data_IF_597814813603
#
_entry.id   IF_597814813603
#
_cell.length_a   1.000
_cell.length_b   1.000
_cell.length_c   1.000
_cell.angle_alpha   90.00
_cell.angle_beta   90.00
_cell.angle_gamma   90.00
#
_symmetry.space_group_name_H-M   'P 1'
#
loop_
_entity.id
_entity.type
_entity.pdbx_description
1 polymer ?
#
# COMPACT_ATOMS: atom_id res chain seq x y z
N UNK A 1 -25.95 26.06 14.51
CA UNK A 1 -26.39 25.48 13.85
C UNK A 1 -28.18 24.74 13.57
N UNK A 2 -28.09 25.07 11.68
CA UNK A 2 -29.79 25.41 11.26
C UNK A 2 -30.40 24.21 11.43
N UNK A 3 -29.78 22.60 12.46
CA UNK A 3 -30.38 21.72 12.26
C UNK A 3 -31.16 21.50 13.70
N UNK A 4 -30.19 22.67 14.71
CA UNK A 4 -30.64 23.00 16.06
C UNK A 4 -31.89 23.47 16.23
N UNK A 5 -32.10 24.93 15.27
CA UNK A 5 -32.98 26.03 14.85
C UNK A 5 -34.72 25.20 14.48
N UNK A 6 -33.91 23.88 13.44
CA UNK A 6 -35.27 23.42 12.66
C UNK A 6 -34.67 22.39 12.77
N UNK A 7 -35.16 21.34 13.78
CA UNK A 7 -35.16 20.00 13.60
C UNK A 7 -35.65 19.04 12.41
N UNK A 8 -36.61 19.09 12.16
CA UNK A 8 -37.71 18.28 10.59
C UNK A 8 -36.96 19.54 9.39
N UNK A 9 -35.85 19.68 9.39
CA UNK A 9 -35.40 20.38 8.03
C UNK A 9 -34.43 19.63 7.59
N UNK A 10 -35.39 18.29 6.69
CA UNK A 10 -34.22 17.52 6.64
C UNK A 10 -32.77 18.09 4.89
N UNK A 11 -33.29 18.95 4.30
CA UNK A 11 -32.06 19.48 3.84
C UNK A 11 -30.88 20.01 4.87
N UNK A 12 -31.05 20.58 5.71
CA UNK A 12 -29.93 20.77 6.76
C UNK A 12 -29.48 19.73 7.56
N UNK A 13 -29.64 18.44 7.85
CA UNK A 13 -29.16 16.97 7.69
C UNK A 13 -28.41 16.61 6.84
N UNK A 14 -29.02 16.88 5.64
CA UNK A 14 -28.34 16.18 4.65
C UNK A 14 -26.91 17.21 4.32
N UNK A 15 -27.31 18.66 4.02
CA UNK A 15 -26.11 19.46 4.08
C UNK A 15 -24.94 19.27 5.28
N UNK A 16 -25.01 19.48 6.55
CA UNK A 16 -24.62 18.98 7.50
C UNK A 16 -23.73 17.36 7.01
N UNK A 17 -24.68 16.15 7.13
CA UNK A 17 -23.65 15.35 6.48
C UNK A 17 -22.51 15.42 5.45
N UNK A 18 -22.67 16.11 4.59
CA UNK A 18 -21.76 16.79 3.15
C UNK A 18 -20.66 17.51 3.60
N UNK A 19 -21.02 18.25 5.25
CA UNK A 19 -19.84 19.01 5.55
C UNK A 19 -18.97 17.67 6.40
N UNK A 20 -19.54 17.06 6.63
CA UNK A 20 -18.79 16.01 8.15
C UNK A 20 -17.81 14.97 7.46
N UNK A 21 -18.81 14.67 6.30
CA UNK A 21 -17.93 14.05 5.19
C UNK A 21 -16.87 14.78 4.66
N UNK A 22 -16.78 16.02 4.64
CA UNK A 22 -15.70 16.63 3.70
C UNK A 22 -14.46 16.72 5.10
N UNK A 23 -14.92 17.04 6.01
CA UNK A 23 -14.27 17.14 7.42
C UNK A 23 -13.52 15.70 7.79
N UNK A 24 -13.65 14.77 7.00
CA UNK A 24 -13.84 13.00 7.04
C UNK A 24 -14.35 12.27 8.66
N UNK A 25 -15.35 13.06 9.25
CA UNK A 25 -16.40 12.53 9.95
C UNK A 25 -17.42 11.57 9.53
N UNK A 26 -16.77 10.59 9.03
CA UNK A 26 -17.74 9.72 8.10
C UNK A 26 -18.66 9.18 9.06
N UNK A 27 -18.63 8.33 10.61
CA UNK A 27 -19.34 8.42 11.44
C UNK A 27 -20.71 8.85 11.59
N UNK A 28 -20.40 10.36 11.93
CA UNK A 28 -20.63 11.63 12.22
C UNK A 28 -22.03 12.02 11.29
N UNK A 29 -21.20 11.84 9.46
CA UNK A 29 -22.12 11.87 8.55
C UNK A 29 -23.37 11.08 8.32
N UNK A 30 -22.95 9.34 8.53
CA UNK A 30 -23.97 8.59 8.72
C UNK A 30 -25.47 8.75 8.95
N UNK A 31 -25.03 9.46 10.55
CA UNK A 31 -25.90 9.79 11.87
C UNK A 31 -26.61 11.05 10.81
N UNK A 32 -26.00 11.92 10.36
CA UNK A 32 -26.47 13.12 9.85
C UNK A 32 -27.79 12.36 8.80
N UNK A 33 -27.04 11.66 7.74
CA UNK A 33 -27.83 11.30 6.48
C UNK A 33 -29.23 10.73 6.71
N UNK A 34 -29.09 9.20 8.04
CA UNK A 34 -30.19 8.83 8.44
C UNK A 34 -30.96 9.56 8.80
N UNK A 35 -30.77 10.53 9.36
CA UNK A 35 -31.88 11.22 10.00
C UNK A 35 -32.58 11.94 9.23
N UNK A 36 -31.93 12.81 7.90
CA UNK A 36 -32.22 12.98 6.51
C UNK A 36 -33.31 12.27 5.87
N UNK A 37 -32.57 10.56 5.56
CA UNK A 37 -33.83 9.87 5.39
C UNK A 37 -35.07 9.38 5.87
N UNK A 38 -34.87 9.43 7.26
CA UNK A 38 -36.19 9.54 8.17
C UNK A 38 -37.16 10.00 8.19
N UNK A 39 -36.76 11.80 8.23
CA UNK A 39 -37.39 13.01 7.79
C UNK A 39 -38.16 13.02 6.08
N UNK A 40 -37.49 12.56 5.53
CA UNK A 40 -38.05 12.56 4.02
C UNK A 40 -37.59 11.50 3.49
N UNK A 41 -37.79 10.02 2.93
CA UNK A 41 -37.71 8.80 3.04
C UNK A 41 -38.29 8.57 1.40
N UNK A 42 -39.03 9.60 0.80
CA UNK A 42 -39.03 9.71 -0.91
C UNK A 42 -38.17 10.49 -1.76
N UNK A 43 -36.98 10.86 -0.94
CA UNK A 43 -35.95 11.54 -2.09
C UNK A 43 -35.33 10.41 -1.78
N UNK A 44 -34.74 9.58 -3.11
CA UNK A 44 -34.12 8.85 -3.69
C UNK A 44 -32.43 9.50 -3.79
N UNK A 45 -32.21 10.52 -3.73
CA UNK A 45 -30.57 11.02 -3.74
C UNK A 45 -30.02 10.43 -2.31
N UNK A 46 -30.81 10.86 -1.28
CA UNK A 46 -30.30 10.43 -0.09
C UNK A 46 -30.03 9.38 0.61
N UNK A 47 -30.72 8.38 0.07
CA UNK A 47 -30.63 6.98 -0.10
C UNK A 47 -29.28 6.49 -0.79
N UNK A 48 -29.20 6.67 -2.41
CA UNK A 48 -28.05 6.23 -3.14
C UNK A 48 -26.91 6.78 -3.25
N UNK A 49 -26.97 7.93 -2.89
CA UNK A 49 -26.00 8.98 -3.42
C UNK A 49 -25.60 9.28 -1.51
N UNK A 50 -26.18 9.98 -0.76
CA UNK A 50 -25.82 10.44 0.45
C UNK A 50 -25.49 9.39 1.79
N UNK A 51 -26.31 8.32 1.32
CA UNK A 51 -26.09 7.30 2.80
C UNK A 51 -25.54 6.76 1.89
N UNK A 52 -25.62 5.91 0.81
CA UNK A 52 -25.20 4.68 0.01
C UNK A 52 -23.55 4.90 0.22
N UNK A 53 -23.03 6.39 -0.11
CA UNK A 53 -21.98 6.61 -0.23
C UNK A 53 -21.16 6.58 0.97
N UNK A 54 -21.85 7.26 1.93
CA UNK A 54 -21.00 7.67 3.18
C UNK A 54 -20.69 6.28 3.97
N UNK A 55 -21.75 5.13 3.61
CA UNK A 55 -21.94 3.51 4.38
C UNK A 55 -20.72 3.17 3.78
N UNK A 56 -20.48 2.57 2.39
CA UNK A 56 -19.40 2.46 1.63
C UNK A 56 -17.87 3.10 2.08
N UNK A 57 -17.63 4.35 2.64
CA UNK A 57 -16.59 4.81 3.07
C UNK A 57 -16.33 4.45 4.19
N UNK A 58 -17.39 4.01 5.51
CA UNK A 58 -17.22 4.02 6.80
C UNK A 58 -16.77 2.48 6.71
N UNK A 59 -17.29 1.54 6.13
CA UNK A 59 -16.71 -0.14 5.77
C UNK A 59 -15.43 0.31 5.14
N UNK A 60 -14.65 1.04 3.89
CA UNK A 60 -13.43 1.07 3.89
C UNK A 60 -12.40 2.14 5.29
N UNK A 61 -12.93 2.73 5.65
CA UNK A 61 -12.56 3.21 6.63
C UNK A 61 -12.25 2.06 8.15
N UNK A 62 -13.56 1.10 7.91
CA UNK A 62 -12.81 0.25 9.12
C UNK A 62 -11.82 -0.77 8.93
N UNK A 63 -12.24 -1.23 7.55
CA UNK A 63 -11.09 -2.62 6.97
C UNK A 63 -9.55 -2.04 7.17
N UNK A 64 -9.43 -0.33 6.59
CA UNK A 64 -8.19 -0.29 7.00
C UNK A 64 -7.85 0.31 8.13
N UNK A 65 -8.55 0.57 9.29
CA UNK A 65 -8.13 0.59 11.19
C UNK A 65 -7.91 -1.07 11.58
N UNK A 66 -8.55 -1.89 10.63
CA UNK A 66 -8.87 -3.24 11.62
C UNK A 66 -7.33 -4.03 10.46
N UNK A 67 -7.07 -3.73 9.27
CA UNK A 67 -5.33 -4.43 9.14
C UNK A 67 -4.29 -3.24 9.63
N UNK A 68 -4.72 -2.25 9.99
CA UNK A 68 -3.62 -1.23 10.75
C UNK A 68 -3.51 -1.85 12.30
N UNK A 69 -4.67 -2.33 12.56
CA UNK A 69 -4.65 -2.88 14.44
C UNK A 69 -3.63 -4.12 14.65
N UNK A 70 -4.19 -5.20 13.16
CA UNK A 70 -3.89 -6.54 13.14
C UNK A 70 -2.04 -6.04 12.77
N UNK A 71 -1.83 -5.13 11.68
CA UNK A 71 -0.42 -4.87 11.56
C UNK A 71 0.49 -4.88 13.16
N UNK A 72 -0.19 -3.74 13.48
CA UNK A 72 0.50 -3.49 14.75
C UNK A 72 0.61 -4.72 15.89
N UNK A 73 -1.03 -5.59 16.11
CA UNK A 73 -0.43 -6.43 16.80
C UNK A 73 0.99 -7.28 16.52
N UNK A 74 0.72 -7.43 14.99
CA UNK A 74 1.91 -8.86 14.29
C UNK A 74 2.92 -7.81 14.91
N UNK A 75 3.67 -6.42 14.76
CA UNK A 75 4.72 -6.19 15.25
C UNK A 75 5.17 -5.90 16.70
N UNK A 76 4.09 -6.22 17.76
CA UNK A 76 4.32 -5.95 18.96
C UNK A 76 4.56 -7.70 19.16
N UNK A 77 3.97 -8.52 18.81
CA UNK A 77 4.32 -10.13 19.15
C UNK A 77 5.37 -10.55 18.51
N UNK A 78 5.74 -9.43 17.35
CA UNK A 78 7.45 -9.65 16.87
C UNK A 78 8.71 -9.26 17.66
N UNK A 79 8.36 -8.15 18.48
CA UNK A 79 8.98 -7.55 19.31
C UNK A 79 9.21 -8.72 20.96
N UNK A 80 8.65 -9.02 21.16
CA UNK A 80 8.05 -9.42 22.55
C UNK A 80 8.28 -10.92 22.31
N UNK A 81 8.76 -11.43 21.23
CA UNK A 81 8.75 -12.97 20.93
C UNK A 81 9.85 -13.54 22.02
N UNK A 82 9.67 -14.52 22.72
CA UNK A 82 10.68 -15.18 23.62
C UNK A 82 11.70 -15.78 23.20
N UNK A 83 11.90 -15.64 21.71
CA UNK A 83 13.33 -16.62 21.12
C UNK A 83 14.19 -14.92 20.96
N UNK A 84 13.70 -14.05 21.02
CA UNK A 84 14.78 -12.92 21.25
C UNK A 84 14.90 -12.61 22.28
N UNK A 85 15.94 -13.16 23.05
CA UNK A 85 16.67 -12.93 24.30
C UNK A 85 16.72 -11.29 24.38
N UNK A 86 16.22 -10.59 25.40
CA UNK A 86 16.83 -9.32 25.41
C UNK A 86 18.68 -8.74 26.39
N UNK A 87 18.93 -10.04 26.49
CA UNK A 87 20.15 -9.97 27.16
C UNK A 87 20.85 -10.26 26.19
N UNK A 88 21.15 -10.75 24.34
CA UNK A 88 22.10 -10.74 23.59
C UNK A 88 22.68 -9.48 22.94
N UNK A 89 23.59 -9.07 23.24
CA UNK A 89 23.72 -7.83 22.76
C UNK A 89 24.18 -7.89 21.11
N UNK A 90 23.33 -8.07 20.33
CA UNK A 90 23.23 -7.77 18.89
C UNK A 90 23.53 -6.34 18.35
N UNK A 91 23.51 -5.15 19.61
CA UNK A 91 23.85 -4.17 18.55
C UNK A 91 25.48 -3.83 18.48
N UNK A 92 25.96 -4.85 19.20
CA UNK A 92 27.44 -4.88 19.67
C UNK A 92 27.95 -4.77 17.97
N UNK A 93 28.80 -3.32 17.94
CA UNK A 93 29.27 -3.19 16.64
C UNK A 93 30.16 -3.83 16.19
N UNK A 94 30.47 -5.28 15.62
CA UNK A 94 31.03 -6.68 15.48
C UNK A 94 29.94 -7.30 14.49
N UNK A 95 28.75 -6.99 15.30
CA UNK A 95 27.82 -8.11 14.99
C UNK A 95 27.45 -7.41 13.84
N UNK A 96 26.83 -5.87 13.95
CA UNK A 96 26.43 -4.75 12.82
C UNK A 96 27.48 -5.29 11.60
N UNK A 97 28.89 -4.72 11.65
CA UNK A 97 30.06 -4.95 10.82
C UNK A 97 29.46 -6.44 9.85
N UNK A 98 29.46 -7.42 10.73
CA UNK A 98 29.50 -8.86 9.96
C UNK A 98 27.93 -8.69 9.12
N UNK A 99 26.51 -8.10 9.80
CA UNK A 99 25.80 -7.92 8.88
C UNK A 99 25.44 -7.23 7.93
N UNK A 100 26.33 -5.56 8.07
CA UNK A 100 26.46 -5.12 6.69
C UNK A 100 27.26 -5.78 5.52
N UNK A 101 28.23 -6.08 6.14
CA UNK A 101 28.86 -7.07 5.12
C UNK A 101 28.60 -8.09 4.18
N UNK A 102 27.69 -8.69 4.68
CA UNK A 102 26.80 -9.96 4.21
C UNK A 102 25.75 -9.08 3.33
N UNK A 103 25.31 -8.21 3.67
CA UNK A 103 24.48 -7.65 2.64
C UNK A 103 24.91 -6.86 1.75
N UNK A 104 25.92 -6.19 1.38
CA UNK A 104 26.91 -5.84 0.76
C UNK A 104 27.03 -6.83 -0.16
N UNK A 105 27.88 -7.53 0.60
CA UNK A 105 28.19 -9.35 -0.38
C UNK A 105 26.97 -9.89 -1.38
N UNK A 106 25.65 -9.92 -0.72
CA UNK A 106 24.85 -9.91 -1.40
C UNK A 106 24.01 -8.63 -2.30
N UNK A 107 23.99 -8.17 -2.43
CA UNK A 107 24.05 -6.81 -3.07
C UNK A 107 24.55 -7.08 -4.35
N UNK A 108 26.02 -6.80 -3.80
CA UNK A 108 27.56 -7.86 -5.15
C UNK A 108 26.81 -8.45 -6.44
N UNK A 109 26.10 -9.55 -5.70
CA UNK A 109 26.14 -11.00 -6.22
C UNK A 109 25.02 -10.44 -7.42
N UNK A 110 23.92 -10.05 -6.64
CA UNK A 110 22.81 -9.61 -7.48
C UNK A 110 22.84 -8.99 -8.61
N UNK A 111 23.93 -7.54 -8.10
CA UNK A 111 24.46 -6.97 -9.62
C UNK A 111 24.99 -7.55 -10.41
N UNK A 112 25.80 -8.16 -9.78
CA UNK A 112 27.09 -9.47 -10.96
C UNK A 112 25.70 -10.46 -11.85
N UNK A 113 24.72 -11.02 -11.20
CA UNK A 113 24.13 -11.96 -11.74
C UNK A 113 22.94 -10.63 -12.94
N UNK A 114 22.81 -9.72 -12.49
CA UNK A 114 21.86 -9.01 -13.58
C UNK A 114 22.86 -8.39 -14.86
N UNK A 115 24.12 -8.70 -14.74
CA UNK A 115 25.25 -8.25 -15.47
C UNK A 115 25.34 -9.51 -16.67
N UNK A 116 24.69 -9.07 -18.14
CA UNK A 116 25.44 -9.52 -19.11
C UNK A 116 25.98 -9.57 -19.76
N UNK A 117 27.13 -10.27 -20.53
CA UNK A 117 28.64 -9.69 -21.52
C UNK A 117 27.97 -10.10 -22.98
N UNK A 118 27.48 -8.61 -23.65
CA UNK A 118 27.06 -8.52 -25.19
C UNK A 118 28.02 -8.56 -26.10
N UNK A 119 28.39 -9.24 -26.86
CA UNK A 119 29.51 -9.31 -28.09
C UNK A 119 29.07 -8.86 -29.28
N UNK A 120 29.00 -7.73 -29.78
CA UNK A 120 28.56 -6.81 -30.75
C UNK A 120 29.24 -7.82 -32.26
N UNK A 121 28.99 -7.90 -33.56
CA UNK A 121 29.25 -8.36 -35.05
C UNK A 121 30.56 -8.22 -35.32
N UNK A 122 30.90 -6.91 -34.81
CA UNK A 122 32.40 -6.57 -34.70
C UNK A 122 33.54 -7.13 -33.60
N UNK A 123 32.97 -7.96 -32.75
CA UNK A 123 33.74 -8.67 -31.57
C UNK A 123 34.06 -7.66 -30.67
N UNK A 124 33.29 -6.75 -30.45
CA UNK A 124 33.49 -5.59 -29.29
C UNK A 124 32.17 -6.16 -27.97
N UNK A 125 33.15 -6.73 -26.92
CA UNK A 125 32.23 -6.64 -25.93
C UNK A 125 31.46 -5.68 -25.13
N UNK A 126 30.00 -5.51 -25.10
CA UNK A 126 29.78 -4.36 -24.00
C UNK A 126 29.20 -5.33 -22.77
N UNK A 127 29.21 -4.77 -21.76
CA UNK A 127 28.67 -5.17 -20.52
C UNK A 127 27.01 -4.58 -20.72
N UNK A 128 25.88 -5.40 -20.42
CA UNK A 128 24.68 -4.51 -20.41
C UNK A 128 24.12 -5.26 -19.33
N UNK A 129 22.91 -4.83 -18.28
CA UNK A 129 22.18 -4.81 -17.71
C UNK A 129 20.98 -5.72 -17.82
N UNK A 130 21.19 -6.64 -17.62
CA UNK A 130 19.95 -7.32 -18.18
C UNK A 130 19.22 -7.64 -16.75
N UNK A 131 17.43 -6.34 -16.83
CA UNK A 131 16.37 -6.16 -16.14
C UNK A 131 15.57 -7.52 -16.79
N UNK A 132 14.61 -7.95 -15.60
CA UNK A 132 14.19 -9.69 -16.22
C UNK A 132 13.04 -8.71 -16.37
N UNK A 133 12.43 -9.37 -17.55
CA UNK A 133 11.31 -9.02 -18.09
C UNK A 133 10.54 -7.76 -18.88
N UNK A 134 10.69 -7.70 -20.00
CA UNK A 134 10.12 -7.40 -21.36
C UNK A 134 10.33 -8.33 -22.69
N UNK A 135 8.99 -8.78 -23.15
CA UNK A 135 8.31 -9.58 -24.45
C UNK A 135 9.25 -9.60 -25.18
N UNK A 136 9.56 -10.41 -26.22
CA UNK A 136 10.26 -10.02 -27.47
C UNK A 136 9.66 -10.01 -28.44
N UNK A 137 10.18 -8.43 -29.24
CA UNK A 137 9.63 -7.86 -30.63
C UNK A 137 11.10 -8.15 -31.38
N UNK A 138 11.36 -9.04 -32.34
CA UNK A 138 11.50 -9.27 -33.71
C UNK A 138 12.26 -8.03 -34.17
N UNK A 139 13.51 -7.91 -34.23
CA UNK A 139 13.94 -8.17 -35.89
C UNK A 139 15.80 -8.34 -35.91
N UNK A 140 15.87 -9.24 -36.84
CA UNK A 140 17.64 -9.26 -37.49
C UNK A 140 18.32 -10.43 -36.95
N UNK A 141 18.33 -11.86 -37.25
CA UNK A 141 19.98 -12.11 -37.49
C UNK A 141 21.11 -11.45 -36.84
N UNK A 142 21.39 -12.54 -35.71
CA UNK A 142 22.49 -12.98 -35.32
C UNK A 142 23.08 -14.00 -34.73
N UNK A 143 23.44 -15.17 -35.17
CA UNK A 143 23.73 -16.58 -34.41
C UNK A 143 24.09 -16.63 -33.13
N UNK A 144 23.80 -16.23 -31.80
CA UNK A 144 24.14 -16.33 -30.76
C UNK A 144 25.01 -17.56 -30.16
N UNK A 145 26.21 -17.42 -31.06
CA UNK A 145 26.79 -18.88 -29.67
C UNK A 145 26.66 -18.37 -28.61
N UNK A 146 26.04 -19.34 -27.86
CA UNK A 146 26.00 -19.62 -26.34
C UNK A 146 27.49 -20.44 -25.52
N UNK A 147 28.56 -19.56 -25.29
CA UNK A 147 29.54 -19.95 -24.62
C UNK A 147 28.90 -20.13 -22.87
N UNK A 148 28.81 -21.28 -22.70
CA UNK A 148 28.82 -21.89 -21.12
C UNK A 148 30.11 -21.95 -21.17
N UNK A 149 30.33 -22.07 -19.84
CA UNK A 149 31.76 -21.71 -19.23
C UNK A 149 32.02 -21.83 -17.96
N UNK A 150 31.89 -22.88 -17.28
CA UNK A 150 32.47 -23.54 -15.92
C UNK A 150 32.04 -22.48 -14.60
#
# INVERSE_FOLDING_TARGET
MATKLRPLWWEAWQTLGRAQLSLGEVELAVRSFQVAVHLHPSERLLWEEDLGWALQLREKQQAVRERASQEDEARRLLVEAPELKSDYDFESDEVIEACTAMADRQKKYEDLKKMAVVVDTCGVAKEVVVEGDNKPTSSSQSVLVKARGL
#
